data_IF_820836991990
#
_entry.id   IF_820836991990
#
_cell.length_a   1.000
_cell.length_b   1.000
_cell.length_c   1.000
_cell.angle_alpha   90.00
_cell.angle_beta   90.00
_cell.angle_gamma   90.00
#
_symmetry.space_group_name_H-M   'P 1'
#
loop_
_entity.id
_entity.type
_entity.pdbx_description
1 polymer ?
#
# COMPACT_ATOMS: atom_id res chain seq x y z
N UNK A 1 1.92 17.01 -21.19
CA UNK A 1 2.45 16.20 -22.49
C UNK A 1 3.67 15.01 -21.89
N UNK A 2 3.37 13.89 -22.17
CA UNK A 2 4.06 12.70 -21.38
C UNK A 2 5.09 12.33 -22.76
N UNK A 3 5.39 13.20 -23.35
CA UNK A 3 6.32 12.89 -25.00
C UNK A 3 7.11 12.16 -24.65
N UNK A 4 8.11 12.65 -23.43
CA UNK A 4 9.91 12.44 -22.44
C UNK A 4 9.40 11.32 -21.82
N UNK A 5 7.97 10.73 -21.35
CA UNK A 5 8.01 10.17 -20.31
C UNK A 5 8.14 8.42 -20.92
N UNK A 6 9.24 7.44 -20.44
CA UNK A 6 9.69 6.13 -20.90
C UNK A 6 8.57 5.21 -19.83
N UNK A 7 8.56 5.24 -18.86
CA UNK A 7 7.78 4.21 -17.81
C UNK A 7 7.56 5.31 -16.53
N UNK A 8 6.63 4.57 -16.18
CA UNK A 8 6.02 4.87 -14.46
C UNK A 8 6.10 3.52 -13.71
N UNK A 9 6.49 3.96 -12.38
CA UNK A 9 7.37 2.69 -11.27
C UNK A 9 6.78 3.07 -10.40
N UNK A 10 6.14 2.66 -9.52
CA UNK A 10 6.20 3.05 -7.97
C UNK A 10 7.66 2.71 -7.65
N UNK A 11 7.86 3.66 -6.35
CA UNK A 11 9.05 3.32 -5.73
C UNK A 11 9.83 2.41 -5.44
N UNK A 12 8.78 1.21 -4.60
CA UNK A 12 9.87 -0.54 -4.95
C UNK A 12 9.86 -0.99 -6.29
N UNK A 13 8.80 -0.93 -7.14
CA UNK A 13 8.96 -1.36 -8.64
C UNK A 13 10.31 -1.19 -8.77
N UNK A 14 10.92 0.24 -8.72
CA UNK A 14 11.82 0.99 -9.54
C UNK A 14 13.11 0.18 -8.70
N UNK A 15 13.36 0.15 -7.54
CA UNK A 15 13.91 -1.10 -6.95
C UNK A 15 14.28 -1.54 -7.55
N UNK A 16 13.03 -2.79 -7.68
CA UNK A 16 13.25 -3.80 -8.08
C UNK A 16 13.75 -4.01 -9.67
N UNK A 17 13.07 -3.13 -10.42
CA UNK A 17 14.12 -2.89 -11.68
C UNK A 17 15.53 -2.48 -12.19
N UNK A 18 15.71 -1.76 -10.72
CA UNK A 18 17.58 -1.35 -9.97
C UNK A 18 17.96 -2.57 -10.41
N UNK A 19 17.87 -3.76 -9.25
CA UNK A 19 17.92 -4.92 -8.76
C UNK A 19 18.02 -5.79 -9.71
N UNK A 20 17.00 -6.22 -10.61
CA UNK A 20 16.88 -7.36 -11.97
C UNK A 20 16.91 -7.23 -13.22
N UNK A 21 16.93 -5.92 -13.23
CA UNK A 21 16.81 -4.77 -15.02
C UNK A 21 15.12 -5.54 -15.52
N UNK A 22 14.53 -5.68 -14.56
CA UNK A 22 12.73 -6.84 -15.09
C UNK A 22 11.91 -5.41 -14.06
N UNK A 23 11.26 -4.35 -15.27
CA UNK A 23 10.56 -3.60 -14.78
C UNK A 23 8.70 -4.39 -14.96
N UNK A 24 8.34 -4.58 -13.54
CA UNK A 24 7.23 -5.09 -13.28
C UNK A 24 6.88 -4.20 -12.52
N UNK A 25 5.30 -4.30 -12.06
CA UNK A 25 4.45 -4.07 -10.57
C UNK A 25 3.62 -4.81 -10.38
N UNK A 26 4.03 -4.84 -8.68
CA UNK A 26 2.81 -6.01 -7.95
C UNK A 26 1.96 -5.56 -7.47
N UNK A 27 0.70 -5.95 -7.90
CA UNK A 27 -0.84 -5.90 -8.12
C UNK A 27 -1.19 -4.98 -6.57
N UNK A 28 -0.76 -5.54 -5.24
CA UNK A 28 -1.07 -4.68 -4.18
C UNK A 28 -0.97 -3.57 -4.35
N UNK A 29 0.44 -2.83 -4.64
CA UNK A 29 0.92 -1.63 -4.58
C UNK A 29 0.09 -0.66 -5.63
N UNK A 30 0.30 -1.44 -7.30
CA UNK A 30 -0.47 -1.16 -8.78
C UNK A 30 -1.96 -0.86 -8.02
N UNK A 31 -2.74 -1.42 -7.06
CA UNK A 31 -4.09 -0.88 -6.85
C UNK A 31 -4.04 0.31 -5.79
N UNK A 32 -2.86 1.32 -5.49
CA UNK A 32 -2.75 2.61 -5.26
C UNK A 32 -2.82 3.54 -5.81
N UNK A 33 -2.58 3.40 -7.68
CA UNK A 33 -2.01 4.04 -8.70
C UNK A 33 -3.41 4.60 -8.91
N UNK A 34 -5.06 3.87 -8.47
CA UNK A 34 -6.01 4.79 -9.20
C UNK A 34 -6.34 4.20 -10.77
N UNK A 35 -5.09 3.60 -11.61
CA UNK A 35 -5.16 2.90 -12.87
C UNK A 35 -5.35 1.44 -12.96
N UNK A 36 -5.15 0.60 -11.53
CA UNK A 36 -5.60 -0.77 -11.76
C UNK A 36 -7.13 -0.63 -11.42
N UNK A 37 -7.85 -2.11 -12.41
CA UNK A 37 -9.46 -1.79 -11.95
C UNK A 37 -8.38 -3.56 -11.28
N UNK A 38 -9.13 -3.60 -9.72
CA UNK A 38 -8.73 -4.35 -8.81
C UNK A 38 -9.62 -5.67 -8.66
N UNK A 39 -10.74 -5.77 -9.53
CA UNK A 39 -11.88 -7.05 -9.66
C UNK A 39 -10.96 -8.05 -10.72
N UNK A 40 -10.32 -7.26 -11.87
CA UNK A 40 -10.23 -7.93 -13.00
C UNK A 40 -8.24 -8.13 -12.70
N UNK A 41 -7.61 -7.26 -11.95
CA UNK A 41 -6.42 -7.31 -11.91
C UNK A 41 -5.81 -6.92 -13.39
N UNK A 42 -6.28 -6.15 -13.94
CA UNK A 42 -5.53 -5.33 -14.91
C UNK A 42 -5.36 -3.95 -15.10
N UNK A 43 -4.78 -3.25 -15.67
CA UNK A 43 -5.02 -1.85 -16.11
C UNK A 43 -5.87 -1.50 -16.85
N UNK A 44 -6.69 -0.59 -16.10
CA UNK A 44 -8.33 0.28 -16.37
C UNK A 44 -7.77 0.65 -17.52
N UNK A 45 -7.80 0.52 -18.99
CA UNK A 45 -7.13 1.38 -20.33
C UNK A 45 -8.02 2.75 -19.65
N UNK A 46 -9.55 2.94 -19.64
CA UNK A 46 -10.63 3.84 -19.66
C UNK A 46 -10.15 4.95 -18.33
N UNK A 47 -9.67 4.34 -17.45
CA UNK A 47 -8.39 5.10 -16.02
C UNK A 47 -7.31 5.35 -17.30
N UNK A 48 -7.05 4.40 -17.48
CA UNK A 48 -5.36 5.31 -17.90
C UNK A 48 -5.47 5.92 -19.03
N UNK A 49 -6.24 6.00 -20.25
CA UNK A 49 -6.58 6.78 -21.03
C UNK A 49 -7.14 8.12 -20.75
N UNK A 50 -8.08 8.51 -19.23
CA UNK A 50 -7.97 9.62 -19.18
C UNK A 50 -7.13 10.39 -18.49
N UNK A 51 -5.97 9.66 -18.46
CA UNK A 51 -4.33 10.63 -17.76
C UNK A 51 -4.31 10.76 -19.16
N UNK A 52 -3.91 9.95 -20.21
CA UNK A 52 -3.35 10.40 -21.41
C UNK A 52 -3.11 9.11 -22.02
N UNK A 53 -3.68 9.09 -23.60
CA UNK A 53 -3.94 8.07 -24.46
C UNK A 53 -2.50 7.23 -24.55
N UNK A 54 -1.48 7.83 -24.57
CA UNK A 54 0.01 7.38 -24.62
C UNK A 54 1.02 6.71 -23.53
N UNK A 55 -0.05 6.74 -22.17
CA UNK A 55 0.44 6.26 -21.06
C UNK A 55 0.79 4.56 -20.74
N UNK A 56 -0.43 3.89 -21.39
CA UNK A 56 -1.19 2.44 -21.45
C UNK A 56 0.50 1.88 -21.20
N UNK A 57 1.18 1.55 -22.63
CA UNK A 57 2.37 1.06 -23.16
C UNK A 57 3.58 1.45 -21.97
N UNK A 58 3.67 2.58 -20.96
CA UNK A 58 4.66 3.07 -20.63
C UNK A 58 4.12 2.48 -18.70
N UNK A 59 3.26 1.65 -18.69
CA UNK A 59 2.90 1.02 -17.25
C UNK A 59 3.14 -0.38 -17.61
N UNK A 60 4.40 -0.62 -16.22
CA UNK A 60 5.24 -2.18 -16.06
C UNK A 60 4.01 -3.21 -15.99
N UNK A 61 4.25 -4.43 -16.90
CA UNK A 61 3.63 -5.17 -16.47
C UNK A 61 3.23 -5.93 -15.28
N UNK A 62 1.87 -5.93 -15.27
CA UNK A 62 1.15 -6.71 -13.66
C UNK A 62 1.94 -7.74 -12.89
N UNK A 63 2.12 -8.02 -12.08
CA UNK A 63 2.51 -9.25 -11.31
C UNK A 63 1.87 -9.94 -10.15
N UNK A 64 1.81 -10.71 -10.00
CA UNK A 64 1.16 -11.17 -8.12
C UNK A 64 1.76 -11.36 -7.28
N UNK A 65 1.61 -10.90 -6.15
CA UNK A 65 2.50 -11.02 -4.84
C UNK A 65 3.74 -12.29 -4.23
N UNK A 66 3.34 -12.98 -5.23
CA UNK A 66 3.91 -14.54 -4.59
C UNK A 66 4.77 -14.45 -6.19
N UNK A 67 4.77 -13.95 -6.63
CA UNK A 67 5.59 -13.71 -8.23
C UNK A 67 7.00 -13.14 -7.61
N UNK A 68 8.00 -13.45 -8.63
CA UNK A 68 9.59 -12.85 -8.73
C UNK A 68 9.33 -11.82 -9.66
N UNK A 69 10.23 -10.58 -9.17
CA UNK A 69 10.25 -9.28 -9.83
C UNK A 69 11.11 -9.57 -10.82
N UNK A 70 12.24 -10.59 -10.56
CA UNK A 70 13.56 -11.20 -11.49
C UNK A 70 14.50 -12.03 -10.46
N UNK A 71 15.84 -12.21 -10.68
CA UNK A 71 16.82 -12.19 -10.21
C UNK A 71 17.66 -11.13 -10.27
N UNK A 72 18.57 -11.33 -9.41
CA UNK A 72 19.79 -10.09 -8.52
C UNK A 72 20.75 -10.16 -9.55
N UNK A 73 20.88 -8.83 -10.53
CA UNK A 73 22.14 -8.74 -11.62
C UNK A 73 23.23 -9.07 -11.15
N UNK A 74 24.13 -10.10 -11.66
CA UNK A 74 25.24 -10.28 -11.51
C UNK A 74 26.44 -9.33 -10.66
N UNK A 75 26.20 -8.04 -11.28
CA UNK A 75 27.45 -7.09 -10.88
C UNK A 75 26.50 -6.30 -9.34
N UNK A 76 25.52 -6.57 -9.49
CA UNK A 76 24.92 -6.13 -8.22
C UNK A 76 25.09 -6.88 -6.77
N UNK A 77 25.13 -8.53 -7.14
CA UNK A 77 25.21 -9.72 -6.51
C UNK A 77 26.85 -9.57 -5.77
N UNK A 78 27.64 -9.43 -6.77
CA UNK A 78 29.13 -9.30 -6.77
C UNK A 78 29.42 -8.44 -5.54
N UNK A 79 28.83 -6.69 -6.08
CA UNK A 79 28.98 -5.34 -5.09
C UNK A 79 28.11 -5.66 -3.40
N UNK A 80 27.47 -6.57 -3.31
CA UNK A 80 26.71 -6.99 -2.38
C UNK A 80 27.07 -8.34 -1.64
N UNK A 81 28.32 -9.03 -2.28
CA UNK A 81 29.03 -10.10 -1.34
C UNK A 81 27.68 -11.24 -1.24
N UNK A 82 26.87 -11.27 -2.40
CA UNK A 82 25.69 -12.22 -2.32
C UNK A 82 25.74 -13.00 -3.50
N UNK A 83 25.01 -14.24 -3.52
CA UNK A 83 24.68 -15.09 -4.55
C UNK A 83 24.49 -14.86 -5.79
N UNK A 84 24.98 -14.83 -7.60
CA UNK A 84 24.40 -14.70 -8.27
C UNK A 84 22.98 -15.17 -8.82
N UNK A 85 22.20 -15.04 -9.33
CA UNK A 85 20.58 -15.15 -9.72
C UNK A 85 19.59 -15.08 -8.04
N UNK A 86 20.25 -14.61 -7.13
CA UNK A 86 19.04 -14.86 -6.39
C UNK A 86 17.75 -13.67 -6.50
N UNK A 87 16.85 -15.00 -5.97
CA UNK A 87 15.39 -14.51 -6.78
C UNK A 87 15.37 -12.93 -6.06
N UNK A 88 14.16 -11.65 -6.81
CA UNK A 88 14.06 -10.75 -5.88
C UNK A 88 12.35 -11.01 -6.24
N UNK A 89 11.90 -11.02 -4.72
CA UNK A 89 10.41 -11.40 -4.49
C UNK A 89 9.91 -9.99 -4.68
N UNK A 90 8.41 -9.64 -5.52
CA UNK A 90 7.76 -8.64 -6.01
C UNK A 90 7.50 -7.66 -4.95
N UNK A 91 7.56 -8.13 -3.46
CA UNK A 91 7.46 -7.03 -2.54
C UNK A 91 6.05 -6.18 -2.52
N UNK A 92 5.84 -5.21 -1.85
CA UNK A 92 4.87 -4.55 -2.63
C UNK A 92 4.20 -3.64 -1.26
N UNK A 93 3.79 -2.52 -1.61
CA UNK A 93 3.52 -1.07 -0.55
C UNK A 93 3.69 -1.21 0.69
N UNK A 94 3.49 -0.14 1.17
CA UNK A 94 3.72 -0.08 2.82
C UNK A 94 2.49 -0.68 3.34
N UNK A 95 1.60 -0.28 3.20
CA UNK A 95 0.03 -0.33 3.83
C UNK A 95 -0.24 -2.61 3.65
N UNK A 96 0.23 -2.87 2.31
CA UNK A 96 -0.04 -4.49 2.62
C UNK A 96 0.95 -5.23 3.00
N UNK A 97 2.65 -4.52 3.45
CA UNK A 97 3.46 -5.17 3.89
C UNK A 97 3.36 -5.13 5.34
N UNK A 98 2.77 -4.07 5.90
CA UNK A 98 2.28 -3.88 7.31
C UNK A 98 0.95 -4.67 7.64
N UNK A 99 -0.14 -4.97 6.97
CA UNK A 99 -0.79 -5.88 6.67
C UNK A 99 -0.22 -7.27 7.34
N UNK A 100 0.58 -7.82 6.44
CA UNK A 100 2.04 -9.03 6.54
C UNK A 100 2.22 -9.03 7.63
N UNK A 101 2.99 -7.94 8.03
CA UNK A 101 4.02 -7.73 9.24
C UNK A 101 3.04 -7.85 10.25
N UNK A 102 1.90 -7.42 10.66
CA UNK A 102 1.50 -7.71 11.64
C UNK A 102 0.45 -8.54 11.94
N UNK A 103 0.48 -9.67 10.91
CA UNK A 103 -0.18 -10.89 11.39
C UNK A 103 -1.69 -10.76 10.91
N UNK A 104 -1.69 -9.64 10.06
CA UNK A 104 -3.23 -9.03 9.67
C UNK A 104 -3.34 -10.05 7.99
N UNK A 105 -2.44 -11.12 7.64
CA UNK A 105 -2.72 -11.80 6.14
C UNK A 105 -3.96 -12.99 6.39
N UNK A 106 -4.67 -12.59 7.45
CA UNK A 106 -6.03 -13.35 7.13
C UNK A 106 -7.12 -12.40 7.66
N UNK A 107 -8.19 -13.51 7.24
CA UNK A 107 -9.48 -12.14 7.72
C UNK A 107 -10.04 -12.55 9.13
N UNK A 108 -10.93 -11.66 9.64
CA UNK A 108 -11.12 -11.68 11.14
C UNK A 108 -9.96 -10.75 11.79
N UNK A 109 -9.17 -9.62 11.22
CA UNK A 109 -8.00 -8.78 12.00
C UNK A 109 -8.15 -7.89 11.36
N UNK A 110 -8.06 -6.09 11.90
CA UNK A 110 -7.79 -5.46 11.59
C UNK A 110 -6.81 -4.92 12.34
N UNK A 111 -5.87 -4.09 11.87
CA UNK A 111 -4.91 -3.53 11.68
C UNK A 111 -5.38 -1.78 12.02
N UNK A 112 -4.95 -1.28 13.18
CA UNK A 112 -4.76 -0.16 13.17
C UNK A 112 -3.67 0.67 13.82
N UNK A 113 -3.47 1.86 12.73
CA UNK A 113 -2.17 2.43 12.84
C UNK A 113 -2.83 3.93 13.76
N UNK A 114 -2.19 4.44 14.71
CA UNK A 114 -2.54 5.96 14.95
C UNK A 114 -1.65 6.43 15.44
N UNK A 115 -1.69 6.77 14.50
CA UNK A 115 -0.26 8.41 14.99
C UNK A 115 -1.02 10.09 14.47
N UNK A 116 -0.30 10.53 13.83
CA UNK A 116 -1.13 12.26 13.54
C UNK A 116 -2.11 12.42 13.11
N UNK A 117 -1.97 11.42 11.58
CA UNK A 117 -3.37 10.47 11.00
C UNK A 117 -3.42 9.13 11.40
N UNK A 118 -4.60 8.76 11.10
CA UNK A 118 -5.10 7.25 11.36
C UNK A 118 -5.23 6.59 9.80
N UNK A 119 -4.78 5.43 9.98
CA UNK A 119 -4.95 4.03 9.19
C UNK A 119 -5.39 2.87 9.90
N UNK A 120 -6.89 2.54 8.81
CA UNK A 120 -7.02 1.20 9.35
C UNK A 120 -7.04 0.15 7.60
N UNK A 121 -6.90 -0.91 7.97
CA UNK A 121 -6.75 -1.92 7.19
C UNK A 121 -7.37 -3.26 7.80
N UNK A 122 -7.74 -4.26 6.62
CA UNK A 122 -8.18 -5.40 6.86
C UNK A 122 -8.17 -6.14 5.73
N UNK A 123 -8.09 -7.57 6.19
CA UNK A 123 -7.82 -8.28 5.10
C UNK A 123 -9.16 -8.95 4.37
N UNK A 124 -9.92 -9.08 3.32
CA UNK A 124 -11.08 -9.51 2.41
C UNK A 124 -10.51 -10.59 1.83
N UNK A 125 -11.08 -11.69 1.14
CA UNK A 125 -11.51 -12.06 0.05
C UNK A 125 -10.80 -11.78 -1.68
N UNK A 126 -11.66 -10.70 -1.43
CA UNK A 126 -11.48 -9.74 -2.74
C UNK A 126 -11.03 -8.54 -2.58
N UNK A 127 -11.32 -7.72 -3.75
CA UNK A 127 -11.60 -6.13 -3.69
C UNK A 127 -12.43 -5.63 -2.81
N UNK A 128 -11.92 -4.97 -1.73
CA UNK A 128 -13.67 -4.60 -1.54
C UNK A 128 -14.30 -2.87 -2.31
N UNK A 129 -15.86 -3.27 -2.32
CA UNK A 129 -16.12 -2.41 -3.25
C UNK A 129 -17.60 -1.33 -2.22
N UNK A 130 -16.97 0.18 -2.07
CA UNK A 130 -17.61 0.81 -1.71
C UNK A 130 -18.55 1.82 -2.28
N UNK A 131 -19.40 1.53 -2.76
CA UNK A 131 -20.19 2.55 -3.15
C UNK A 131 -19.87 4.35 -2.66
N UNK A 132 -20.25 3.93 -0.97
CA UNK A 132 -19.41 5.90 -0.77
C UNK A 132 -17.74 6.15 -1.27
N UNK A 133 -17.44 5.79 -1.54
CA UNK A 133 -15.99 5.68 -2.05
C UNK A 133 -14.64 5.81 -0.87
N UNK A 134 -15.51 5.60 0.51
CA UNK A 134 -14.95 6.26 1.65
C UNK A 134 -13.88 5.22 1.84
N UNK A 135 -13.51 3.77 1.27
CA UNK A 135 -12.58 2.79 1.80
C UNK A 135 -12.05 2.39 0.61
N UNK A 136 -10.74 2.61 0.54
CA UNK A 136 -9.79 1.91 -0.62
C UNK A 136 -10.09 0.93 -1.03
N UNK A 137 -9.73 0.28 -2.37
CA UNK A 137 -10.18 -1.15 -2.75
C UNK A 137 -8.74 -1.54 -3.07
N UNK A 138 -8.02 -1.19 -2.03
CA UNK A 138 -6.59 -2.08 -1.86
C UNK A 138 -6.51 -3.61 -1.95
N UNK A 139 -5.52 -3.85 -2.84
CA UNK A 139 -5.18 -5.42 -2.96
C UNK A 139 -4.10 -5.77 -2.11
N UNK A 140 -4.00 -7.07 -1.42
CA UNK A 140 -3.30 -7.22 -0.16
C UNK A 140 -1.96 -8.24 -0.95
N UNK A 141 -0.53 -8.38 -0.09
CA UNK A 141 0.18 -8.94 -0.07
C UNK A 141 0.12 -10.65 -0.18
N UNK A 142 -0.98 -10.98 -0.53
CA UNK A 142 -1.40 -12.50 -0.82
C UNK A 142 -2.17 -13.23 -1.85
N UNK A 143 -2.24 -12.28 -2.37
CA UNK A 143 -3.55 -12.33 -3.48
C UNK A 143 -5.13 -11.66 -3.33
N UNK A 144 -5.78 -11.13 -2.00
CA UNK A 144 -6.42 -10.96 -1.66
C UNK A 144 -7.23 -9.20 -2.07
N UNK A 145 -8.22 -8.87 -0.67
CA UNK A 145 -8.13 -7.59 -0.84
C UNK A 145 -7.18 -6.62 0.39
N UNK A 146 -7.56 -5.58 0.27
CA UNK A 146 -7.06 -5.09 1.95
C UNK A 146 -7.60 -3.66 1.79
N UNK A 147 -9.32 -3.50 1.88
CA UNK A 147 -10.28 -2.43 2.68
C UNK A 147 -9.20 -1.56 2.92
N UNK A 148 -8.93 -0.32 2.76
CA UNK A 148 -8.21 0.62 3.49
C UNK A 148 -9.07 1.97 3.98
N UNK A 149 -8.94 3.20 5.03
CA UNK A 149 -9.55 3.91 5.67
C UNK A 149 -8.43 4.69 6.39
N UNK A 150 -8.52 6.16 5.94
CA UNK A 150 -7.54 7.04 6.21
C UNK A 150 -8.70 7.89 7.00
N UNK A 151 -8.01 8.50 8.19
CA UNK A 151 -8.65 9.72 9.15
C UNK A 151 -7.40 10.60 8.99
N UNK A 152 -7.43 11.48 8.85
CA UNK A 152 -7.08 12.60 9.53
C UNK A 152 -6.57 13.21 10.52
N UNK A 153 -8.27 13.00 11.22
CA UNK A 153 -8.20 12.99 12.88
C UNK A 153 -7.81 12.23 13.47
N UNK A 154 -6.91 11.91 14.13
CA UNK A 154 -6.69 10.87 15.09
C UNK A 154 -5.76 11.41 16.37
N UNK A 155 -4.40 10.96 16.61
CA UNK A 155 -3.63 11.09 17.85
C UNK A 155 -3.57 12.48 18.12
N UNK A 156 -3.61 14.11 17.00
CA UNK A 156 -3.69 14.98 17.50
C UNK A 156 -4.81 15.79 18.17
N UNK A 157 -5.83 15.10 17.75
CA UNK A 157 -7.17 16.03 18.31
C UNK A 157 -7.16 15.79 19.27
N UNK A 158 -7.40 14.43 19.78
CA UNK A 158 -7.22 14.43 21.96
C UNK A 158 -6.02 15.15 22.31
N UNK A 159 -4.59 15.36 21.97
CA UNK A 159 -3.43 16.17 22.41
C UNK A 159 -4.28 17.27 22.24
N UNK A 160 -4.77 18.02 21.02
CA UNK A 160 -5.23 19.37 21.17
C UNK A 160 -6.01 19.88 22.47
N UNK A 161 -7.08 19.10 22.26
CA UNK A 161 -7.82 19.40 23.53
C UNK A 161 -7.37 19.12 24.90
N UNK A 162 -6.40 17.85 24.91
CA UNK A 162 -5.76 17.90 26.27
C UNK A 162 -4.81 19.76 26.74
N UNK A 163 -3.95 20.18 25.76
CA UNK A 163 -3.46 21.41 25.56
C UNK A 163 -4.37 22.40 26.14
N UNK A 164 -5.79 22.36 25.29
CA UNK A 164 -6.78 23.48 25.12
C UNK A 164 -6.83 23.48 26.97
N UNK A 165 -6.85 22.23 27.16
CA UNK A 165 -7.60 22.31 29.33
C UNK A 165 -6.60 22.36 30.22
N UNK A 166 -5.29 22.48 29.73
CA UNK A 166 -4.04 22.42 30.29
C UNK A 166 -3.65 21.09 31.14
N UNK A 167 -4.52 20.21 30.58
CA UNK A 167 -4.06 18.49 31.28
C UNK A 167 -2.54 17.38 31.05
N UNK A 168 -2.48 16.89 32.37
CA UNK A 168 -1.48 15.96 31.34
C UNK A 168 -2.23 14.61 30.73
N UNK A 169 -1.34 13.76 30.03
CA UNK A 169 -2.07 12.99 29.63
C UNK A 169 -2.28 11.49 30.62
N UNK A 170 -2.06 11.72 31.68
CA UNK A 170 -2.63 10.60 32.74
C UNK A 170 -4.14 11.43 33.12
N UNK A 171 -3.82 12.66 33.36
CA UNK A 171 -5.55 13.70 33.64
C UNK A 171 -6.36 13.43 32.79
N UNK A 172 -6.04 13.43 31.61
CA UNK A 172 -6.89 13.39 30.25
C UNK A 172 -7.87 12.03 30.60
N UNK A 173 -6.25 10.95 30.48
CA UNK A 173 -7.24 9.05 30.33
C UNK A 173 -8.16 8.64 31.88
N UNK A 174 -7.64 9.64 33.34
CA UNK A 174 -8.70 9.96 34.00
C UNK A 174 -9.52 9.80 34.08
N UNK A 175 -9.95 11.09 33.25
CA UNK A 175 -10.95 11.74 33.25
C UNK A 175 -12.30 10.67 32.19
N UNK A 176 -11.30 10.71 30.85
CA UNK A 176 -12.00 9.43 29.95
C UNK A 176 -12.49 8.32 30.23
N UNK A 177 -11.97 7.76 31.34
CA UNK A 177 -11.93 6.42 32.31
C UNK A 177 -13.25 6.82 33.32
N UNK A 178 -13.69 7.91 34.05
CA UNK A 178 -14.82 8.38 34.98
C UNK A 178 -15.82 8.36 34.16
N UNK A 179 -15.90 8.61 33.02
CA UNK A 179 -17.52 8.62 32.45
C UNK A 179 -17.71 7.29 31.88
N UNK A 180 -19.60 7.06 31.73
CA UNK A 180 -19.21 5.49 31.22
C UNK A 180 -19.42 5.50 30.16
N UNK A 181 -19.17 4.00 29.52
CA UNK A 181 -19.11 3.57 28.47
C UNK A 181 -20.29 4.03 27.19
N UNK A 182 -20.30 4.71 26.46
CA UNK A 182 -21.82 5.24 25.11
C UNK A 182 -22.17 3.91 24.84
#
# INVERSE_FOLDING_TARGET
DFARLAHVALPHDYLNYVLTGSLVMECGDASGTGLLDTLSRQWDESAVAMVDGGLLPKLPRLIGPTDLAGTLLPELAGRMGLQAGIPVSAGGGDNMMSALGCGCAKQGRVAISLGTSGTMFAKTAAAAQDPSGVVCPFLDATGGGLPLLCTLNCATVPEEVRAAYGLTRDQISDLASSEPIG
#
